data_IF_053418254942
#
_entry.id   IF_053418254942
#
_cell.length_a   1.000
_cell.length_b   1.000
_cell.length_c   1.000
_cell.angle_alpha   90.00
_cell.angle_beta   90.00
_cell.angle_gamma   90.00
#
_symmetry.space_group_name_H-M   'P 1'
#
loop_
_entity.id
_entity.type
_entity.pdbx_description
1 polymer ?
#
# COMPACT_ATOMS: atom_id res chain seq x y z
N UNK A 1 13.71 32.63 8.14
CA UNK A 1 13.25 31.70 7.26
C UNK A 1 13.56 30.95 6.68
N UNK A 2 13.39 29.52 6.75
CA UNK A 2 13.85 28.34 6.57
C UNK A 2 13.39 28.34 5.26
N UNK A 3 14.37 28.05 4.00
CA UNK A 3 13.63 27.67 2.52
C UNK A 3 12.71 26.59 2.46
N UNK A 4 11.90 26.51 1.83
CA UNK A 4 11.06 25.12 1.44
C UNK A 4 11.81 23.80 0.91
N UNK A 5 11.42 22.90 1.29
CA UNK A 5 12.13 21.68 0.51
C UNK A 5 11.37 21.31 -0.71
N UNK A 6 10.03 21.61 -0.83
CA UNK A 6 9.02 21.68 -1.82
C UNK A 6 8.36 22.91 -1.84
N UNK A 7 8.03 23.62 -3.17
CA UNK A 7 7.02 24.29 -3.17
C UNK A 7 6.23 24.63 -5.11
N UNK A 8 5.23 24.48 -4.64
CA UNK A 8 4.45 24.33 -5.25
C UNK A 8 3.31 25.48 -5.86
N UNK A 9 3.44 26.08 -6.80
CA UNK A 9 2.39 27.51 -6.96
C UNK A 9 1.65 27.51 -8.15
N UNK A 10 0.28 27.39 -8.26
CA UNK A 10 -0.49 27.27 -9.45
C UNK A 10 -0.45 26.15 -10.71
N UNK A 11 0.07 24.92 -9.48
CA UNK A 11 0.35 23.89 -10.41
C UNK A 11 -1.03 23.24 -11.40
N UNK A 12 -0.74 23.03 -12.65
CA UNK A 12 -1.75 22.71 -13.36
C UNK A 12 -1.06 21.50 -14.04
N UNK A 13 -2.12 20.21 -14.12
CA UNK A 13 -1.58 19.53 -14.96
C UNK A 13 -2.21 18.50 -15.82
N UNK A 14 -2.24 18.06 -16.82
CA UNK A 14 -2.90 17.79 -18.13
C UNK A 14 -2.82 16.58 -18.69
N UNK A 15 -3.24 15.64 -19.07
CA UNK A 15 -3.35 14.82 -20.05
C UNK A 15 -3.96 15.64 -21.16
N UNK A 16 -3.80 14.54 -22.58
CA UNK A 16 -3.95 15.13 -23.83
C UNK A 16 -5.02 15.46 -23.53
N UNK A 17 -6.33 14.52 -23.31
CA UNK A 17 -7.52 14.69 -23.59
C UNK A 17 -8.15 15.11 -22.21
N UNK A 18 -7.71 15.87 -21.01
CA UNK A 18 -8.13 15.77 -19.36
C UNK A 18 -7.15 16.70 -18.65
N UNK A 19 -7.58 17.95 -18.17
CA UNK A 19 -6.80 18.30 -17.22
C UNK A 19 -7.36 17.67 -16.24
N UNK A 20 -6.23 17.08 -15.00
CA UNK A 20 -6.33 16.22 -13.50
C UNK A 20 -5.63 17.16 -12.41
N UNK A 21 -4.98 18.13 -12.56
CA UNK A 21 -4.35 18.80 -11.44
C UNK A 21 -4.98 20.14 -11.80
N UNK A 22 -5.61 21.03 -11.06
CA UNK A 22 -5.86 22.75 -10.90
C UNK A 22 -5.54 23.31 -10.10
N UNK A 23 -4.57 23.79 -10.83
CA UNK A 23 -4.55 24.89 -9.78
C UNK A 23 -3.94 24.85 -8.15
N UNK A 24 -2.79 23.91 -8.15
CA UNK A 24 -2.50 23.11 -7.00
C UNK A 24 -1.45 24.04 -6.35
N UNK A 25 -1.21 24.29 -4.83
CA UNK A 25 -0.17 25.60 -3.76
C UNK A 25 -0.35 24.27 -3.08
N UNK A 26 0.90 24.27 -2.64
CA UNK A 26 1.47 23.25 -1.65
C UNK A 26 2.93 23.71 -1.36
N UNK A 27 3.40 23.71 0.18
CA UNK A 27 4.56 24.12 0.84
C UNK A 27 4.82 22.65 1.63
N UNK A 28 5.98 22.33 1.12
CA UNK A 28 6.90 21.41 2.26
C UNK A 28 7.52 22.01 2.95
N UNK A 29 8.20 22.24 4.77
CA UNK A 29 9.01 22.50 5.15
C UNK A 29 10.12 21.28 5.35
N UNK A 30 12.02 21.70 5.39
CA UNK A 30 12.24 20.68 5.86
C UNK A 30 12.21 19.65 7.44
N UNK A 31 12.29 18.44 6.86
CA UNK A 31 12.08 17.61 8.26
C UNK A 31 10.61 17.42 8.80
N UNK A 32 9.68 18.25 7.99
CA UNK A 32 8.54 17.55 7.93
C UNK A 32 7.49 16.46 7.53
N UNK A 33 6.59 16.17 7.97
CA UNK A 33 5.40 15.35 7.24
C UNK A 33 4.44 15.70 7.12
N UNK A 34 4.46 15.82 6.04
CA UNK A 34 2.90 16.09 5.08
C UNK A 34 2.41 15.30 4.69
N UNK A 35 0.95 15.00 4.97
CA UNK A 35 -0.08 14.17 4.26
C UNK A 35 -0.68 14.70 3.23
N UNK A 36 -1.04 13.69 2.03
CA UNK A 36 -1.78 14.78 0.72
C UNK A 36 -2.96 13.04 1.23
N UNK A 37 -4.33 13.79 1.34
CA UNK A 37 -5.43 12.79 1.54
C UNK A 37 -6.36 13.28 0.87
N UNK A 38 -7.05 11.97 0.08
CA UNK A 38 -8.65 12.27 -0.69
C UNK A 38 -8.64 11.03 -1.32
N UNK A 39 -9.58 10.94 -1.86
CA UNK A 39 -10.75 10.03 -2.45
C UNK A 39 -9.43 9.12 -3.72
N UNK A 40 -9.67 7.84 -3.81
CA UNK A 40 -9.01 7.59 -5.47
C UNK A 40 -9.59 7.97 -6.62
N UNK A 41 -8.45 8.64 -7.29
CA UNK A 41 -8.55 9.53 -8.44
C UNK A 41 -8.64 10.89 -8.20
N UNK A 42 -8.68 11.46 -6.69
CA UNK A 42 -8.42 12.99 -6.48
C UNK A 42 -7.37 13.67 -7.22
N UNK A 43 -5.85 12.50 -7.82
CA UNK A 43 -5.13 13.18 -8.53
C UNK A 43 -3.68 13.14 -8.09
N UNK A 44 -3.70 12.50 -6.71
CA UNK A 44 -2.60 12.50 -5.60
C UNK A 44 -1.87 11.67 -6.52
N UNK A 45 -1.50 10.79 -6.70
CA UNK A 45 -0.82 9.92 -7.18
C UNK A 45 0.16 10.91 -8.85
N UNK A 46 -0.94 11.61 -9.80
CA UNK A 46 -0.67 12.29 -10.81
C UNK A 46 0.37 13.31 -10.10
N UNK A 47 0.23 14.12 -8.97
CA UNK A 47 0.88 14.95 -8.43
C UNK A 47 2.13 14.22 -7.79
N UNK A 48 2.20 13.34 -7.16
CA UNK A 48 3.36 12.70 -6.50
C UNK A 48 4.06 12.34 -7.79
N UNK A 49 4.21 11.87 -8.74
CA UNK A 49 4.72 11.44 -10.17
C UNK A 49 5.02 12.69 -10.82
N UNK A 50 4.11 13.78 -10.56
CA UNK A 50 4.67 15.39 -11.03
C UNK A 50 5.74 15.62 -10.33
N UNK A 51 5.98 15.59 -9.20
CA UNK A 51 6.98 16.07 -8.72
C UNK A 51 8.60 15.53 -9.31
N UNK A 52 8.46 14.11 -9.54
CA UNK A 52 9.51 13.33 -9.88
C UNK A 52 9.73 13.54 -11.70
N UNK A 53 8.51 14.03 -12.69
CA UNK A 53 8.39 13.93 -14.00
C UNK A 53 8.60 13.03 -14.31
N UNK A 54 7.88 11.74 -13.57
CA UNK A 54 8.04 10.13 -14.08
C UNK A 54 6.94 9.94 -15.31
N UNK A 55 5.80 10.67 -15.55
CA UNK A 55 4.79 10.17 -16.41
C UNK A 55 5.04 11.47 -17.61
N UNK A 56 5.64 11.17 -18.44
CA UNK A 56 5.94 11.96 -20.00
C UNK A 56 4.63 12.34 -20.48
N UNK A 57 3.25 11.78 -20.07
CA UNK A 57 2.08 11.89 -20.87
C UNK A 57 1.57 12.84 -20.15
N UNK A 58 2.05 13.50 -18.99
CA UNK A 58 1.89 14.69 -18.40
C UNK A 58 2.08 16.52 -18.74
N UNK A 59 1.25 17.20 -19.41
CA UNK A 59 1.51 18.21 -19.23
C UNK A 59 1.61 19.18 -18.25
N UNK A 60 2.90 19.94 -17.65
CA UNK A 60 2.94 20.61 -16.39
C UNK A 60 2.78 22.23 -16.54
N UNK A 61 2.03 22.95 -16.20
CA UNK A 61 2.11 24.18 -15.91
C UNK A 61 2.00 24.75 -14.58
N UNK A 62 2.57 26.03 -14.13
CA UNK A 62 2.78 27.07 -12.98
C UNK A 62 4.50 26.73 -12.36
N UNK A 63 4.35 26.56 -11.49
CA UNK A 63 5.98 26.49 -10.86
C UNK A 63 5.91 25.14 -9.87
N UNK A 64 6.74 24.44 -9.74
CA UNK A 64 7.43 23.10 -9.34
C UNK A 64 8.35 23.30 -8.52
N UNK A 65 9.05 23.80 -7.60
CA UNK A 65 10.41 24.47 -7.07
C UNK A 65 10.95 23.12 -5.76
N UNK A 66 12.09 22.51 -6.20
CA UNK A 66 12.14 21.66 -5.04
C UNK A 66 13.85 22.25 -4.46
N UNK A 67 14.03 22.40 -3.25
CA UNK A 67 14.95 23.71 -2.68
C UNK A 67 15.29 24.80 -3.47
N UNK A 68 14.32 25.32 -4.10
CA UNK A 68 14.51 26.56 -4.74
C UNK A 68 14.76 26.64 -6.33
N UNK A 69 14.89 25.49 -6.53
CA UNK A 69 15.14 25.06 -7.72
C UNK A 69 14.05 24.32 -8.86
N UNK A 70 13.70 24.62 -10.10
CA UNK A 70 12.49 24.89 -11.06
C UNK A 70 12.76 23.66 -11.38
N UNK A 71 11.49 22.64 -11.02
CA UNK A 71 11.62 20.76 -11.64
C UNK A 71 11.24 20.94 -13.30
N UNK A 72 10.32 22.36 -13.56
CA UNK A 72 9.84 21.46 -14.72
C UNK A 72 10.52 22.02 -15.54
N UNK A 73 11.19 23.23 -15.84
CA UNK A 73 12.36 23.40 -16.49
C UNK A 73 13.76 22.66 -16.79
N UNK A 74 14.15 21.67 -15.69
CA UNK A 74 15.39 21.31 -15.75
C UNK A 74 15.31 19.74 -17.07
N UNK A 75 16.32 19.92 -17.48
CA UNK A 75 16.66 18.65 -18.71
C UNK A 75 16.68 17.25 -17.84
N UNK A 76 16.34 16.37 -18.39
CA UNK A 76 16.36 14.92 -18.17
C UNK A 76 17.39 14.68 -17.67
N UNK A 77 18.76 14.53 -18.17
CA UNK A 77 20.01 14.33 -17.14
C UNK A 77 19.97 15.33 -15.49
N UNK A 78 19.34 16.41 -15.40
CA UNK A 78 19.72 17.24 -14.12
C UNK A 78 18.39 16.15 -13.21
N UNK A 79 17.21 15.96 -13.81
CA UNK A 79 16.38 15.31 -13.03
C UNK A 79 16.68 13.58 -12.47
N UNK A 80 17.48 13.08 -13.58
CA UNK A 80 18.34 11.52 -13.34
C UNK A 80 19.10 11.73 -11.86
N UNK A 81 19.56 12.55 -11.83
CA UNK A 81 20.90 12.63 -10.93
C UNK A 81 19.96 13.30 -9.36
N UNK A 82 18.66 13.64 -9.28
CA UNK A 82 17.86 14.27 -8.72
C UNK A 82 17.09 12.61 -7.93
N UNK A 83 16.53 12.25 -8.85
CA UNK A 83 15.72 11.21 -8.39
C UNK A 83 16.96 9.35 -8.11
N UNK A 84 16.07 9.35 -6.74
CA UNK A 84 16.71 8.32 -6.18
C UNK A 84 18.01 8.67 -5.11
N UNK A 85 18.34 9.81 -5.50
CA UNK A 85 19.64 10.84 -4.60
C UNK A 85 19.56 11.75 -4.00
N UNK A 86 18.44 12.64 -3.96
CA UNK A 86 17.75 14.02 -3.30
C UNK A 86 16.46 12.99 -3.22
N UNK A 87 15.59 12.88 -4.02
CA UNK A 87 14.27 12.68 -3.94
C UNK A 87 13.74 11.03 -3.80
N UNK A 88 13.61 10.34 -2.93
CA UNK A 88 13.14 8.67 -3.07
C UNK A 88 11.67 8.95 -3.33
N UNK A 89 11.07 8.12 -3.91
CA UNK A 89 9.65 7.42 -4.00
C UNK A 89 9.79 5.98 -3.49
N UNK A 90 8.90 5.61 -2.82
CA UNK A 90 7.66 4.51 -2.19
C UNK A 90 6.55 4.32 -3.02
N UNK A 91 6.56 3.29 -4.34
CA UNK A 91 5.37 3.20 -4.72
C UNK A 91 4.01 2.57 -4.22
N UNK A 92 3.29 2.44 -4.92
CA UNK A 92 1.68 2.28 -3.81
C UNK A 92 1.68 0.84 -4.57
N UNK A 93 2.36 0.27 -5.73
CA UNK A 93 2.54 -1.73 -5.93
C UNK A 93 3.87 -2.07 -6.02
N UNK A 94 4.17 -2.03 -4.68
CA UNK A 94 5.88 -3.24 -4.65
C UNK A 94 6.40 -3.99 -5.96
N UNK A 95 5.12 -4.72 -6.35
CA UNK A 95 4.66 -5.74 -7.67
C UNK A 95 5.65 -5.00 -8.79
N UNK A 96 5.02 -3.77 -8.85
CA UNK A 96 5.33 -3.25 -10.71
C UNK A 96 6.68 -2.08 -10.31
N UNK A 97 6.71 -2.34 -9.16
CA UNK A 97 7.90 -1.43 -8.59
C UNK A 97 9.78 -1.96 -8.76
N UNK A 98 8.96 -3.05 -8.10
CA UNK A 98 10.55 -3.74 -7.75
C UNK A 98 10.61 -5.16 -9.36
N UNK A 99 11.71 -4.85 -10.61
CA UNK A 99 12.61 -5.59 -11.29
C UNK A 99 12.05 -7.86 -11.39
N UNK A 100 10.88 -8.01 -11.24
CA UNK A 100 10.71 -9.65 -10.95
C UNK A 100 12.31 -10.44 -11.25
N UNK A 101 12.75 -10.29 -12.64
CA UNK A 101 13.87 -10.81 -12.48
C UNK A 101 15.34 -10.52 -12.69
N UNK A 102 15.44 -9.75 -11.59
CA UNK A 102 16.66 -9.20 -10.73
C UNK A 102 16.26 -9.36 -9.45
N UNK A 103 17.09 -9.78 -8.87
CA UNK A 103 16.73 -10.19 -6.74
C UNK A 103 17.16 -8.77 -6.06
N UNK A 104 16.67 -8.97 -5.29
CA UNK A 104 16.35 -7.69 -4.12
C UNK A 104 17.33 -7.36 -4.13
N UNK A 105 18.21 -7.38 -3.10
CA UNK A 105 19.65 -6.86 -2.91
C UNK A 105 20.56 -6.63 -4.39
N UNK A 106 20.82 -6.77 -5.42
CA UNK A 106 21.10 -6.28 -6.77
C UNK A 106 19.72 -5.01 -7.25
N UNK A 107 19.06 -4.81 -7.10
CA UNK A 107 18.30 -3.34 -7.24
C UNK A 107 18.81 -2.53 -6.10
N UNK A 108 18.55 -2.86 -4.96
CA UNK A 108 19.38 -1.78 -3.83
C UNK A 108 20.72 -1.42 -3.95
N UNK A 109 21.42 -2.61 -4.49
CA UNK A 109 22.90 -2.08 -4.64
C UNK A 109 22.92 -1.15 -6.05
N UNK A 110 22.14 -1.52 -6.92
CA UNK A 110 22.63 -0.67 -8.36
C UNK A 110 22.02 0.78 -8.15
N UNK A 111 21.25 1.36 -6.98
CA UNK A 111 20.68 2.22 -6.93
C UNK A 111 22.13 3.09 -5.67
N UNK A 112 22.75 2.00 -4.88
CA UNK A 112 24.20 2.73 -4.03
C UNK A 112 25.23 2.95 -4.80
N UNK A 113 25.39 1.68 -6.03
CA UNK A 113 26.42 2.11 -7.29
C UNK A 113 26.35 3.23 -7.84
N UNK A 114 25.15 3.08 -8.14
CA UNK A 114 25.04 4.59 -9.40
C UNK A 114 24.87 6.44 -8.64
N UNK A 115 24.57 6.27 -6.93
CA UNK A 115 24.46 7.45 -6.96
C UNK A 115 25.43 7.97 -5.73
N UNK A 116 25.91 6.70 -5.26
CA UNK A 116 27.10 7.14 -3.67
C UNK A 116 28.51 6.24 -4.57
N UNK A 117 28.36 5.88 -5.65
CA UNK A 117 29.77 5.57 -6.55
C UNK A 117 30.10 3.87 -5.36
N UNK A 118 29.73 3.47 -4.67
CA UNK A 118 29.89 2.61 -4.29
C UNK A 118 30.20 0.91 -5.07
N UNK A 119 31.67 0.37 -5.04
CA UNK A 119 31.96 -0.59 -5.70
C UNK A 119 30.87 -2.20 -4.92
N UNK A 120 30.48 -2.90 -6.12
CA UNK A 120 30.05 -4.22 -6.13
C UNK A 120 30.01 -4.69 -4.67
N UNK A 121 31.11 -4.89 -4.26
CA UNK A 121 31.22 -5.33 -2.59
C UNK A 121 30.65 -4.80 -1.22
N UNK A 122 30.93 -3.60 -2.00
CA UNK A 122 30.40 -2.27 -1.19
C UNK A 122 29.05 -2.24 -0.49
N UNK A 123 28.10 -1.76 -2.05
CA UNK A 123 26.89 -1.97 -2.64
C UNK A 123 26.28 -2.87 -2.11
N UNK A 124 26.75 -4.26 -2.10
CA UNK A 124 25.67 -5.34 -1.88
C UNK A 124 25.87 -5.36 -0.28
N UNK A 125 27.25 -5.28 1.03
CA UNK A 125 26.94 -5.41 2.05
C UNK A 125 25.97 -4.50 2.47
N UNK A 126 26.27 -3.18 1.68
CA UNK A 126 25.28 -1.89 2.75
C UNK A 126 23.67 -2.36 2.36
N UNK A 127 23.39 -3.06 0.76
CA UNK A 127 22.14 -3.76 0.75
C UNK A 127 21.40 -4.39 1.46
N UNK A 128 22.38 -5.20 2.10
CA UNK A 128 21.98 -6.43 3.12
C UNK A 128 21.27 -5.82 4.57
N UNK A 129 22.39 -5.22 4.94
CA UNK A 129 22.24 -3.92 5.80
C UNK A 129 21.19 -3.32 6.05
N UNK A 130 20.81 -2.53 4.84
CA UNK A 130 19.38 -1.84 4.56
C UNK A 130 18.06 -3.01 4.77
N UNK A 131 18.35 -3.86 4.09
CA UNK A 131 17.15 -5.15 4.75
C UNK A 131 16.84 -5.25 5.94
N UNK A 132 18.14 -5.26 6.43
CA UNK A 132 18.04 -5.76 8.08
C UNK A 132 17.45 -4.35 8.77
N UNK A 133 17.91 -3.16 8.57
CA UNK A 133 17.38 -1.89 8.94
C UNK A 133 15.73 -1.79 8.60
N UNK A 134 14.89 -2.04 7.64
CA UNK A 134 13.94 -2.00 7.16
C UNK A 134 13.06 -3.73 7.91
N UNK A 135 13.80 -4.57 8.59
CA UNK A 135 13.00 -5.64 9.28
C UNK A 135 12.70 -6.50 8.70
N UNK A 136 13.72 -6.77 7.39
CA UNK A 136 13.65 -8.33 6.83
C UNK A 136 14.40 -9.09 7.58
N UNK A 137 13.94 -10.19 7.89
CA UNK A 137 14.75 -11.25 8.62
C UNK A 137 15.51 -11.90 7.56
N UNK A 138 16.74 -12.09 8.02
CA UNK A 138 17.13 -13.45 7.17
C UNK A 138 17.88 -12.15 5.67
N UNK A 139 18.62 -11.06 6.19
CA UNK A 139 18.74 -10.20 4.82
C UNK A 139 19.64 -10.68 3.90
N UNK A 140 20.45 -11.67 4.03
CA UNK A 140 22.01 -12.00 3.38
C UNK A 140 20.57 -13.19 2.68
N UNK A 141 19.77 -13.84 2.84
CA UNK A 141 19.35 -15.11 2.43
C UNK A 141 17.90 -14.23 1.54
N UNK A 142 17.44 -13.01 1.91
CA UNK A 142 16.43 -12.21 0.87
C UNK A 142 17.09 -11.85 0.24
N UNK A 143 18.00 -10.95 0.17
CA UNK A 143 18.90 -10.30 -0.62
C UNK A 143 18.97 -11.25 -2.12
N UNK A 144 18.96 -12.15 -1.64
CA UNK A 144 19.63 -13.34 -2.82
C UNK A 144 18.00 -13.69 -4.04
N UNK A 145 16.77 -13.27 -3.14
CA UNK A 145 15.65 -13.59 -3.35
C UNK A 145 15.17 -12.66 -4.70
N UNK A 146 14.36 -13.52 -5.47
CA UNK A 146 13.56 -12.96 -6.52
C UNK A 146 12.23 -12.11 -5.30
N UNK A 147 11.54 -10.80 -6.55
CA UNK A 147 10.50 -10.25 -5.49
C UNK A 147 9.39 -11.00 -5.28
N UNK A 148 9.28 -12.10 -5.98
CA UNK A 148 7.85 -13.20 -6.32
C UNK A 148 8.16 -13.89 -5.06
N UNK A 149 9.47 -14.16 -4.55
CA UNK A 149 9.80 -14.92 -3.22
C UNK A 149 9.32 -14.76 -1.87
N UNK A 150 9.21 -13.77 -2.02
CA UNK A 150 8.94 -12.68 -1.02
C UNK A 150 7.62 -12.57 -0.82
N UNK A 151 7.09 -12.28 0.86
CA UNK A 151 5.62 -12.04 1.27
C UNK A 151 5.37 -10.90 0.75
N UNK A 152 3.73 -9.64 0.80
CA UNK A 152 3.91 -8.26 0.38
C UNK A 152 4.57 -7.96 1.46
N UNK A 153 4.26 -7.69 2.81
CA UNK A 153 4.88 -6.76 3.65
C UNK A 153 6.54 -6.70 3.12
N UNK A 154 6.94 -8.00 3.08
CA UNK A 154 8.53 -8.45 3.03
C UNK A 154 8.59 -7.48 1.85
N UNK A 155 8.56 -7.79 0.13
CA UNK A 155 8.46 -6.52 -1.05
C UNK A 155 8.28 -5.28 -0.24
N UNK A 156 7.23 -4.90 0.46
CA UNK A 156 7.25 -3.49 0.95
C UNK A 156 8.57 -2.81 1.45
N UNK A 157 8.83 -3.63 2.54
CA UNK A 157 9.96 -3.25 3.47
C UNK A 157 11.33 -3.20 2.17
N UNK A 158 11.52 -4.11 1.40
CA UNK A 158 12.68 -4.00 0.29
C UNK A 158 12.36 -2.76 -0.44
N UNK A 159 11.27 -2.49 -1.06
CA UNK A 159 10.64 -1.35 -1.95
C UNK A 159 11.36 0.21 -0.86
N UNK A 160 11.06 -0.05 0.46
CA UNK A 160 11.27 1.40 1.43
C UNK A 160 12.81 1.27 1.34
N UNK A 161 13.85 0.17 1.78
CA UNK A 161 15.35 -0.18 1.57
C UNK A 161 15.55 0.46 0.26
N UNK A 162 15.31 0.32 -0.67
CA UNK A 162 15.47 0.84 -2.04
C UNK A 162 15.48 2.39 -2.23
N UNK A 163 14.38 2.61 -1.59
CA UNK A 163 14.13 3.92 -1.74
C UNK A 163 14.53 4.99 -1.12
N UNK A 164 14.85 4.20 0.27
CA UNK A 164 16.14 5.15 1.28
C UNK A 164 17.09 5.04 1.19
N UNK A 165 17.95 4.19 0.40
CA UNK A 165 19.51 3.72 0.29
C UNK A 165 20.13 4.80 0.24
N UNK A 166 20.14 5.91 -1.00
CA UNK A 166 21.00 6.62 -1.37
C UNK A 166 20.74 7.84 0.25
N UNK A 167 19.41 7.98 1.18
CA UNK A 167 19.26 8.56 2.34
C UNK A 167 18.91 10.59 1.22
N UNK A 168 17.72 10.41 0.46
CA UNK A 168 17.03 10.87 0.56
C UNK A 168 16.19 12.47 0.79
N UNK A 169 16.81 13.17 0.93
CA UNK A 169 16.42 14.42 1.60
C UNK A 169 14.79 14.69 1.21
N UNK A 170 14.12 14.32 0.19
CA UNK A 170 12.26 14.43 0.40
C UNK A 170 12.56 13.14 -0.28
N UNK A 171 11.53 12.09 0.64
CA UNK A 171 10.60 10.90 0.51
C UNK A 171 9.37 11.04 -0.01
N UNK A 172 9.16 10.08 -0.80
CA UNK A 172 7.66 10.93 -1.39
C UNK A 172 6.99 8.97 -1.21
N UNK A 173 6.19 9.12 -0.62
CA UNK A 173 5.35 7.34 -0.15
C UNK A 173 3.68 7.72 -0.12
N UNK A 174 3.40 7.00 -1.92
CA UNK A 174 2.23 6.94 -2.51
C UNK A 174 1.81 5.65 -2.19
N UNK A 175 0.89 6.04 -1.18
CA UNK A 175 -0.44 4.63 -0.87
C UNK A 175 0.56 3.67 -0.36
N UNK A 176 1.76 3.25 0.59
CA UNK A 176 2.83 2.83 0.72
C UNK A 176 2.01 1.43 1.70
N UNK A 177 0.93 1.66 2.33
CA UNK A 177 0.21 0.28 3.30
C UNK A 177 -0.79 -0.02 2.30
N UNK A 178 -1.39 0.45 1.34
CA UNK A 178 -2.26 -0.55 -0.02
C UNK A 178 -2.40 -1.90 0.06
N UNK A 179 -3.44 -2.50 0.61
CA UNK A 179 -3.09 -3.73 0.18
C UNK A 179 -2.19 -4.60 1.57
N UNK A 180 -1.75 -4.00 2.65
CA UNK A 180 -1.58 -4.64 3.53
C UNK A 180 -2.33 -4.69 4.68
N UNK A 181 -2.51 -6.15 5.75
CA UNK A 181 -3.33 -6.14 6.87
C UNK A 181 -2.87 -4.78 7.90
N UNK A 182 -3.49 -4.40 8.89
CA UNK A 182 -3.69 -3.59 9.47
C UNK A 182 -1.95 -3.33 10.91
N UNK A 183 -2.20 -4.81 11.02
CA UNK A 183 -0.05 -5.28 11.79
C UNK A 183 0.33 -4.48 11.10
N UNK A 184 0.62 -5.23 9.92
CA UNK A 184 1.75 -4.71 8.64
C UNK A 184 1.77 -3.48 8.10
N UNK A 185 0.46 -2.62 8.28
CA UNK A 185 0.34 -0.96 8.21
C UNK A 185 0.88 -0.21 9.00
N UNK A 186 0.28 -0.62 10.56
CA UNK A 186 1.13 0.01 11.44
C UNK A 186 3.00 -0.11 11.58
N UNK A 187 3.58 -1.51 11.53
CA UNK A 187 4.70 -1.88 11.42
C UNK A 187 5.42 -0.74 9.88
N UNK A 188 4.73 -0.44 9.11
CA UNK A 188 5.92 0.51 7.99
C UNK A 188 5.64 1.63 8.49
N UNK A 189 4.35 2.37 9.08
CA UNK A 189 4.24 3.73 9.08
C UNK A 189 5.00 3.95 10.38
N UNK A 190 5.83 2.69 11.55
CA UNK A 190 6.81 3.35 12.70
C UNK A 190 7.78 3.00 12.00
N UNK A 191 8.12 2.14 10.93
CA UNK A 191 9.14 2.17 10.50
C UNK A 191 9.85 3.45 9.23
N UNK A 192 8.89 4.44 8.58
CA UNK A 192 8.79 4.94 7.69
C UNK A 192 9.54 6.71 9.16
N UNK A 193 8.28 6.46 9.75
CA UNK A 193 8.80 7.38 11.12
C UNK A 193 10.08 7.41 11.59
N UNK A 194 10.82 6.04 12.07
CA UNK A 194 11.63 6.20 12.23
C UNK A 194 13.24 6.81 11.25
N UNK A 195 13.13 5.69 10.15
CA UNK A 195 14.03 6.30 9.10
C UNK A 195 13.78 7.77 8.79
N UNK A 196 12.80 8.18 8.90
CA UNK A 196 12.58 9.57 8.65
C UNK A 196 12.77 10.47 9.94
N UNK A 197 13.33 10.43 11.06
CA UNK A 197 13.75 10.86 12.27
C UNK A 197 15.26 10.62 12.13
N UNK A 198 15.80 9.26 11.88
CA UNK A 198 17.15 8.72 12.19
C UNK A 198 18.35 9.61 10.52
N UNK A 199 17.56 9.88 10.00
CA UNK A 199 18.05 10.49 8.80
C UNK A 199 17.81 11.78 8.62
N UNK A 200 16.70 12.46 8.88
CA UNK A 200 16.29 14.43 8.99
C UNK A 200 15.47 14.10 7.57
N UNK A 201 14.80 13.46 7.69
CA UNK A 201 14.32 13.49 5.94
C UNK A 201 13.13 13.75 6.08
N UNK A 202 12.61 14.63 4.76
CA UNK A 202 11.54 15.33 4.91
C UNK A 202 10.25 14.59 4.09
N UNK A 203 9.22 14.44 4.33
CA UNK A 203 8.21 13.05 4.03
C UNK A 203 6.64 13.64 3.62
N UNK A 204 6.59 13.14 2.15
CA UNK A 204 5.16 13.50 1.57
C UNK A 204 4.35 12.46 1.34
N UNK A 205 3.38 12.03 2.49
CA UNK A 205 2.81 10.85 3.00
C UNK A 205 1.74 10.95 1.60
N UNK A 206 1.20 9.84 0.61
CA UNK A 206 -0.26 9.90 0.43
C UNK A 206 -0.96 8.97 0.36
N UNK A 207 -2.06 9.15 0.92
CA UNK A 207 -2.98 7.88 1.50
C UNK A 207 -4.60 8.49 1.60
N UNK A 208 -5.55 7.04 1.39
CA UNK A 208 -6.67 7.49 1.71
C UNK A 208 -7.09 7.46 3.18
N UNK A 209 -6.86 6.78 4.37
CA UNK A 209 -6.57 6.52 5.54
C UNK A 209 -6.36 7.60 6.29
N UNK A 210 -7.20 8.33 6.76
CA UNK A 210 -7.50 9.83 7.97
C UNK A 210 -6.90 9.06 9.04
N UNK A 211 -6.80 7.90 9.89
CA UNK A 211 -7.28 7.33 10.91
C UNK A 211 -5.43 7.16 11.21
N UNK A 212 -4.30 6.50 9.92
CA UNK A 212 -3.28 6.74 10.08
C UNK A 212 -2.81 7.74 9.94
N UNK A 213 -2.90 9.22 9.35
CA UNK A 213 -2.35 10.60 9.61
C UNK A 213 -2.84 11.20 10.36
N UNK A 214 -3.69 11.38 11.32
CA UNK A 214 -3.51 11.69 12.65
C UNK A 214 -2.48 10.99 13.50
N UNK A 215 -1.97 10.16 13.42
CA UNK A 215 -0.98 9.15 14.35
C UNK A 215 0.53 9.59 14.01
N UNK A 216 0.29 10.19 12.39
CA UNK A 216 1.98 10.49 11.36
C UNK A 216 2.31 11.24 11.37
N UNK A 217 1.12 12.03 10.57
CA UNK A 217 1.71 13.82 9.95
C UNK A 217 1.72 14.62 10.56
N UNK A 218 2.68 15.78 10.56
CA UNK A 218 2.49 17.51 10.73
C UNK A 218 1.65 17.67 10.59
N UNK A 219 1.33 17.82 8.97
CA UNK A 219 0.77 18.90 8.17
C UNK A 219 -0.31 18.17 7.11
N UNK A 220 -0.97 18.31 7.20
CA UNK A 220 -2.42 17.55 5.92
C UNK A 220 -2.56 18.66 5.51
N UNK A 221 -3.05 18.16 3.65
CA UNK A 221 -3.22 18.71 2.65
C UNK A 221 -4.55 17.91 1.94
N UNK A 222 -6.06 18.49 2.07
CA UNK A 222 -7.26 17.54 1.55
C UNK A 222 -7.48 17.67 -0.02
N UNK A 223 -7.34 17.02 -0.82
CA UNK A 223 -7.85 16.77 -2.10
C UNK A 223 -8.72 15.90 -2.73
N UNK A 224 -9.30 16.71 -3.79
CA UNK A 224 -10.62 16.24 -4.34
C UNK A 224 -10.28 17.29 -5.57
N UNK A 225 -10.90 15.86 -6.31
CA UNK A 225 -10.62 16.55 -8.04
C UNK A 225 -9.65 17.34 -8.40
N UNK A 226 -8.54 16.44 -8.42
CA UNK A 226 -7.29 17.64 -8.86
C UNK A 226 -7.03 18.82 -7.68
N UNK A 227 -7.84 19.26 -7.30
CA UNK A 227 -8.00 21.06 -6.38
C UNK A 227 -7.53 20.36 -4.78
N UNK A 228 -6.34 20.74 -4.03
CA UNK A 228 -6.14 21.06 -3.15
C UNK A 228 -7.38 21.94 -2.33
N UNK A 229 -8.05 21.67 -1.05
CA UNK A 229 -9.18 22.27 -0.68
C UNK A 229 -8.92 22.59 0.83
N UNK A 230 -8.27 22.01 1.53
CA UNK A 230 -8.03 22.52 2.47
C UNK A 230 -6.34 22.15 3.25
N UNK A 231 -5.56 23.09 4.15
CA UNK A 231 -4.60 22.48 4.29
C UNK A 231 -4.22 23.30 5.81
N UNK A 232 -3.14 22.64 6.59
CA UNK A 232 -2.86 22.99 7.84
C UNK A 232 -2.65 21.98 8.56
N UNK A 233 -2.04 22.70 9.93
CA UNK A 233 -1.29 21.15 11.17
C UNK A 233 -2.80 20.11 10.85
N UNK A 234 -2.00 18.84 11.04
CA UNK A 234 -2.81 17.59 10.95
C UNK A 234 -3.76 17.68 12.28
N UNK A 235 -3.33 18.42 13.51
CA UNK A 235 -4.30 18.63 14.80
C UNK A 235 -5.28 19.84 14.48
N UNK A 236 -5.16 20.98 13.84
CA UNK A 236 -6.21 21.88 13.75
C UNK A 236 -7.19 21.37 12.63
N UNK A 237 -7.12 20.93 11.48
CA UNK A 237 -7.56 20.10 10.55
C UNK A 237 -8.62 19.16 10.96
N UNK A 238 -8.21 18.03 11.82
CA UNK A 238 -8.64 17.14 12.10
C UNK A 238 -9.73 17.45 13.57
N UNK A 239 -9.55 18.42 14.52
CA UNK A 239 -10.19 18.95 15.22
C UNK A 239 -11.50 20.01 14.60
N UNK A 240 -11.02 20.43 13.90
CA UNK A 240 -11.76 21.80 13.53
C UNK A 240 -11.41 22.11 11.49
N UNK A 241 -12.36 21.23 11.28
CA UNK A 241 -11.87 20.84 9.73
C UNK A 241 -12.90 22.40 9.36
N UNK A 242 -12.44 23.32 8.12
CA UNK A 242 -13.21 23.67 7.46
C UNK A 242 -13.68 24.05 6.83
N UNK A 243 -13.86 23.15 5.73
CA UNK A 243 -13.87 22.81 4.41
C UNK A 243 -14.80 21.78 4.55
N UNK A 244 -16.29 21.41 4.10
CA UNK A 244 -17.15 20.78 4.01
C UNK A 244 -17.28 19.24 3.27
N UNK A 245 -16.33 18.91 2.46
CA UNK A 245 -15.51 17.87 2.26
C UNK A 245 -14.57 17.08 3.26
N UNK A 246 -14.25 17.53 3.94
CA UNK A 246 -12.85 17.29 4.89
C UNK A 246 -13.95 17.26 6.15
N UNK A 247 -15.01 17.72 6.55
CA UNK A 247 -16.01 17.10 7.37
C UNK A 247 -16.66 15.86 7.46
N UNK A 248 -17.17 15.38 6.11
CA UNK A 248 -17.54 14.36 5.50
C UNK A 248 -16.87 13.36 5.27
N UNK A 249 -15.49 13.49 5.35
CA UNK A 249 -14.48 12.43 5.00
C UNK A 249 -13.97 11.85 6.53
N UNK A 250 -14.04 12.87 7.66
CA UNK A 250 -13.85 12.75 8.76
C UNK A 250 -15.23 12.08 9.58
N UNK A 251 -15.81 12.33 8.63
CA UNK A 251 -17.54 11.25 9.76
C UNK A 251 -18.13 10.36 8.21
N UNK A 252 -17.27 10.25 7.77
CA UNK A 252 -17.77 8.95 6.49
C UNK A 252 -17.20 7.58 7.23
N UNK A 253 -16.51 7.80 8.49
CA UNK A 253 -15.92 6.59 8.96
C UNK A 253 -16.80 5.85 10.48
N UNK A 254 -17.82 6.63 10.90
CA UNK A 254 -18.51 6.78 12.29
C UNK A 254 -19.72 6.16 12.77
N UNK A 255 -20.38 5.89 11.16
CA UNK A 255 -21.86 5.40 11.50
C UNK A 255 -21.75 3.74 11.19
N UNK A 256 -21.97 3.08 12.32
CA UNK A 256 -22.00 1.67 12.44
C UNK A 256 -23.28 1.72 12.02
N UNK A 257 -24.31 1.31 11.24
CA UNK A 257 -25.51 0.79 10.17
C UNK A 257 -26.07 -0.84 10.47
N UNK A 258 -26.50 -1.29 12.00
CA UNK A 258 -26.16 -2.58 11.85
C UNK A 258 -27.47 -2.65 12.31
N UNK A 259 -28.94 -3.37 11.26
CA UNK A 259 -30.20 -3.66 11.91
C UNK A 259 -30.16 -4.91 12.99
N UNK A 260 -31.75 -4.62 13.99
CA UNK A 260 -31.27 -5.72 14.93
C UNK A 260 -31.93 -7.10 13.97
N UNK A 261 -30.64 -8.15 14.49
CA UNK A 261 -31.47 -9.33 13.84
C UNK A 261 -32.74 -10.07 14.40
N UNK A 262 -33.86 -10.66 13.33
CA UNK A 262 -34.97 -11.07 13.74
C UNK A 262 -34.46 -11.62 15.02
N UNK A 263 -35.82 -12.10 16.11
CA UNK A 263 -36.54 -12.67 17.09
C UNK A 263 -35.02 -14.31 17.45
N UNK A 264 -35.60 -14.87 16.21
CA UNK A 264 -35.55 -16.51 16.16
C UNK A 264 -34.66 -16.43 14.82
N UNK A 265 -33.17 -16.08 14.54
CA UNK A 265 -32.85 -16.07 13.01
C UNK A 265 -32.31 -17.67 12.37
N UNK A 266 -32.83 -18.23 11.51
CA UNK A 266 -32.23 -19.21 11.43
C UNK A 266 -30.92 -19.24 10.55
N UNK A 267 -30.44 -20.65 11.29
CA UNK A 267 -29.06 -20.94 10.99
C UNK A 267 -28.95 -21.07 8.87
N UNK A 268 -28.33 -20.17 8.30
CA UNK A 268 -27.99 -20.43 7.29
C UNK A 268 -26.86 -20.60 6.77
N UNK A 269 -25.79 -20.72 7.24
CA UNK A 269 -24.19 -21.55 7.27
C UNK A 269 -24.18 -22.10 8.43
N UNK A 270 -23.42 -23.80 8.73
CA UNK A 270 -22.89 -23.83 9.77
C UNK A 270 -21.88 -24.77 9.21
N UNK A 271 -20.15 -24.40 9.47
CA UNK A 271 -19.13 -24.91 9.15
C UNK A 271 -18.64 -25.53 10.49
N UNK A 272 -18.14 -26.77 10.58
CA UNK A 272 -17.78 -27.67 11.61
C UNK A 272 -16.25 -28.47 11.19
N UNK A 273 -15.65 -28.12 11.93
CA UNK A 273 -13.80 -28.19 11.84
C UNK A 273 -13.55 -28.18 10.39
N UNK A 274 -13.82 -26.80 9.58
CA UNK A 274 -13.25 -26.74 7.97
C UNK A 274 -11.73 -26.96 8.40
N UNK A 275 -10.96 -27.19 7.91
CA UNK A 275 -9.35 -27.70 7.91
C UNK A 275 -8.90 -27.96 6.47
N UNK A 276 -7.50 -27.36 5.74
CA UNK A 276 -6.80 -27.43 4.94
C UNK A 276 -5.37 -27.33 5.44
N UNK A 277 -5.04 -28.93 4.33
CA UNK A 277 -3.60 -28.74 4.63
C UNK A 277 -3.07 -29.23 3.13
N UNK A 278 -1.74 -28.57 2.54
CA UNK A 278 -1.30 -29.40 1.47
C UNK A 278 0.04 -30.01 1.73
N UNK A 279 0.23 -30.84 0.85
CA UNK A 279 1.46 -31.51 0.39
C UNK A 279 2.71 -30.70 -0.37
N UNK A 280 3.87 -30.19 0.68
CA UNK A 280 4.84 -29.99 0.27
C UNK A 280 6.11 -30.86 0.06
N UNK A 281 6.62 -30.71 -1.32
CA UNK A 281 7.99 -31.42 -1.17
C UNK A 281 9.11 -30.86 -0.60
N UNK A 282 9.65 -31.79 0.45
CA UNK A 282 10.47 -31.27 1.03
C UNK A 282 11.76 -33.08 0.88
N UNK A 283 12.42 -31.86 -0.17
CA UNK A 283 13.46 -32.67 -1.29
C UNK A 283 12.68 -33.56 -2.24
N UNK A 284 13.72 -34.43 -2.80
CA UNK A 284 13.62 -35.89 -3.56
C UNK A 284 12.67 -36.52 -3.40
N UNK A 285 12.19 -36.82 -2.18
CA UNK A 285 11.56 -37.98 -2.04
C UNK A 285 10.71 -38.10 -1.00
N UNK A 286 10.44 -36.99 0.01
CA UNK A 286 9.82 -36.73 0.94
C UNK A 286 8.81 -36.10 1.06
N UNK A 287 7.24 -36.04 0.77
CA UNK A 287 6.63 -35.00 0.99
C UNK A 287 5.95 -35.19 2.65
N UNK A 288 5.93 -33.85 2.81
CA UNK A 288 5.37 -33.26 4.16
C UNK A 288 4.20 -32.75 4.46
N UNK A 289 2.92 -32.97 4.83
CA UNK A 289 1.44 -32.39 5.25
C UNK A 289 1.86 -30.77 6.17
N UNK A 290 1.63 -29.85 5.46
CA UNK A 290 1.87 -28.39 5.61
C UNK A 290 0.01 -27.93 5.73
N UNK A 291 -0.08 -27.82 7.36
CA UNK A 291 -1.36 -27.29 7.75
C UNK A 291 -1.52 -26.09 7.38
N UNK A 292 -2.61 -25.37 6.80
CA UNK A 292 -2.76 -23.79 6.18
C UNK A 292 -3.80 -23.60 6.94
N UNK A 293 -4.69 -24.20 7.49
CA UNK A 293 -6.04 -23.94 8.27
C UNK A 293 -6.28 -24.98 9.26
N UNK A 294 -6.17 -24.39 10.21
CA UNK A 294 -6.41 -25.46 11.05
C UNK A 294 -8.14 -25.79 11.84
N UNK A 295 -8.14 -26.77 12.08
CA UNK A 295 -9.77 -26.81 12.05
C UNK A 295 -10.19 -25.35 12.65
N UNK A 296 -11.27 -25.00 12.11
CA UNK A 296 -12.23 -24.18 12.50
C UNK A 296 -13.83 -24.27 12.54
N UNK A 297 -14.84 -23.44 13.28
CA UNK A 297 -16.13 -24.35 12.93
C UNK A 297 -16.85 -22.41 13.03
N UNK A 298 -17.61 -22.19 13.13
CA UNK A 298 -18.87 -21.11 13.30
C UNK A 298 -19.71 -21.50 12.31
N UNK A 299 -20.97 -20.75 12.86
CA UNK A 299 -22.22 -20.64 12.42
C UNK A 299 -22.71 -19.27 11.88
N UNK A 300 -22.97 -19.00 10.92
CA UNK A 300 -24.29 -17.59 10.53
C UNK A 300 -25.68 -17.61 10.34
N UNK A 301 -26.20 -16.59 10.66
CA UNK A 301 -27.73 -16.86 10.83
C UNK A 301 -28.24 -15.85 10.25
N UNK A 302 -29.46 -16.16 9.75
CA UNK A 302 -29.85 -15.12 8.59
C UNK A 302 -30.20 -13.36 8.92
N UNK A 303 -29.85 -12.63 8.13
CA UNK A 303 -29.46 -11.64 8.40
C UNK A 303 -28.44 -10.80 9.12
N UNK A 304 -27.34 -12.01 9.89
CA UNK A 304 -25.92 -11.31 10.32
C UNK A 304 -24.97 -11.58 9.25
N UNK A 305 -24.08 -10.24 9.82
CA UNK A 305 -22.54 -10.33 8.69
C UNK A 305 -21.53 -10.86 10.56
N UNK A 306 -20.64 -11.92 9.75
CA UNK A 306 -19.77 -12.68 10.33
C UNK A 306 -18.46 -11.98 9.91
N UNK A 307 -17.70 -10.73 10.71
CA UNK A 307 -16.49 -10.85 10.67
C UNK A 307 -15.30 -12.20 10.90
N UNK A 308 -14.61 -12.13 9.97
CA UNK A 308 -13.10 -12.78 9.90
C UNK A 308 -11.93 -12.10 9.83
N UNK A 309 -11.09 -11.51 11.27
CA UNK A 309 -10.34 -11.15 11.16
C UNK A 309 -9.16 -12.11 11.32
N UNK A 310 -7.81 -10.94 11.01
CA UNK A 310 -6.48 -12.22 11.39
C UNK A 310 -5.47 -11.73 10.49
N UNK A 311 -4.04 -11.45 10.91
CA UNK A 311 -2.99 -11.50 9.99
C UNK A 311 -2.73 -11.99 8.32
N UNK A 312 -2.26 -11.66 7.86
CA UNK A 312 -1.66 -11.77 6.37
C UNK A 312 -1.82 -13.32 6.26
N UNK A 313 -1.90 -14.08 5.21
CA UNK A 313 -1.88 -15.44 4.88
C UNK A 313 -2.08 -16.32 6.59
N UNK A 314 -2.52 -16.00 7.97
CA UNK A 314 -3.29 -16.52 8.70
C UNK A 314 -4.36 -17.61 7.84
N UNK A 315 -4.84 -17.88 6.73
CA UNK A 315 -5.67 -18.81 6.17
C UNK A 315 -7.35 -18.02 6.03
N UNK A 316 -7.58 -16.68 5.69
CA UNK A 316 -8.68 -16.49 5.69
C UNK A 316 -9.84 -16.82 4.31
N UNK A 317 -8.64 -16.37 3.19
CA UNK A 317 -9.07 -16.73 1.99
C UNK A 317 -9.25 -17.74 1.82
N UNK A 318 -8.43 -18.97 2.41
CA UNK A 318 -8.63 -20.32 2.20
C UNK A 318 -9.73 -20.96 3.05
N UNK A 319 -10.03 -20.18 3.98
CA UNK A 319 -11.38 -20.86 4.86
C UNK A 319 -12.35 -20.54 3.60
N UNK A 320 -12.80 -19.25 3.53
CA UNK A 320 -13.34 -18.49 2.32
C UNK A 320 -13.65 -19.51 1.57
N UNK A 321 -12.24 -19.92 0.81
CA UNK A 321 -12.35 -20.87 -0.80
C UNK A 321 -12.92 -22.64 -0.48
N UNK A 322 -12.83 -23.13 1.25
CA UNK A 322 -13.42 -24.33 1.52
C UNK A 322 -14.62 -24.48 1.67
N UNK A 323 -14.74 -22.83 2.24
CA UNK A 323 -16.82 -23.44 2.17
C UNK A 323 -17.62 -22.90 1.50
N UNK A 324 -16.57 -22.28 0.30
CA UNK A 324 -17.27 -22.24 -1.21
C UNK A 324 -16.77 -23.28 -2.37
N UNK A 325 -16.51 -24.60 -1.21
CA UNK A 325 -15.61 -25.61 -2.33
C UNK A 325 -14.89 -25.39 -3.09
N UNK A 326 -14.16 -24.30 -3.46
CA UNK A 326 -13.22 -24.39 -4.53
C UNK A 326 -11.82 -25.36 -4.33
N UNK A 327 -11.79 -25.54 -2.95
CA UNK A 327 -10.29 -26.32 -2.44
C UNK A 327 -11.16 -27.79 -1.65
N UNK A 328 -10.44 -28.96 -1.41
CA UNK A 328 -10.66 -29.96 -1.03
C UNK A 328 -10.54 -29.62 0.46
N UNK A 329 -11.36 -29.68 1.37
CA UNK A 329 -11.15 -29.23 2.81
C UNK A 329 -11.53 -30.16 3.52
N UNK A 330 -11.15 -30.81 4.65
CA UNK A 330 -11.90 -31.33 5.76
C UNK A 330 -12.71 -30.64 6.59
N UNK A 331 -14.04 -31.92 7.33
CA UNK A 331 -14.72 -30.73 8.09
C UNK A 331 -16.12 -31.11 7.23
N UNK A 332 -17.04 -30.92 8.02
CA UNK A 332 -18.58 -30.47 7.25
C UNK A 332 -19.33 -29.16 6.96
N UNK A 333 -19.89 -28.51 6.20
CA UNK A 333 -20.27 -27.68 5.67
C UNK A 333 -22.00 -28.11 5.54
N UNK A 334 -22.79 -27.08 5.83
CA UNK A 334 -24.20 -27.49 5.95
C UNK A 334 -24.88 -25.99 5.71
N UNK A 335 -25.77 -25.51 4.69
CA UNK A 335 -26.08 -24.62 4.33
C UNK A 335 -27.72 -24.78 4.48
N UNK A 336 -28.47 -24.16 4.99
CA UNK A 336 -29.97 -23.76 5.60
C UNK A 336 -30.43 -25.27 5.74
N UNK A 337 -29.78 -26.00 6.67
CA UNK A 337 -30.01 -26.65 7.38
C UNK A 337 -29.68 -28.34 6.56
N UNK A 338 -29.19 -28.32 5.40
CA UNK A 338 -28.38 -29.29 4.46
C UNK A 338 -27.14 -29.47 4.60
N UNK A 339 -26.86 -30.91 4.47
CA UNK A 339 -25.56 -30.93 4.12
C UNK A 339 -25.22 -30.55 2.63
N UNK A 340 -23.77 -29.73 2.71
CA UNK A 340 -23.65 -29.64 1.46
C UNK A 340 -23.40 -30.25 -0.11
N UNK A 341 -23.84 -29.78 -0.92
CA UNK A 341 -24.07 -31.02 -2.52
C UNK A 341 -23.79 -29.66 -3.26
N UNK A 342 -23.52 -30.39 -4.41
CA UNK A 342 -23.43 -29.25 -5.70
C UNK A 342 -24.19 -28.19 -6.13
N UNK A 343 -25.28 -28.95 -6.10
CA UNK A 343 -26.59 -27.88 -5.94
C UNK A 343 -26.77 -26.44 -5.39
N UNK A 344 -26.06 -26.76 -3.68
CA UNK A 344 -26.48 -25.68 -3.05
C UNK A 344 -25.19 -24.62 -3.22
N UNK A 345 -24.54 -24.85 -4.53
CA UNK A 345 -23.51 -23.65 -5.13
C UNK A 345 -23.93 -22.65 -5.29
N UNK A 346 -25.37 -22.63 -6.17
CA UNK A 346 -25.80 -21.32 -6.54
C UNK A 346 -26.36 -20.30 -5.04
N UNK A 347 -26.34 -21.33 -3.78
CA UNK A 347 -27.43 -20.24 -2.63
C UNK A 347 -25.97 -19.70 -2.34
N UNK A 348 -24.72 -19.42 -2.37
CA UNK A 348 -23.93 -18.64 -1.92
C UNK A 348 -23.12 -18.27 -2.98
N UNK A 349 -22.55 -16.97 -2.99
CA UNK A 349 -21.55 -16.35 -3.83
C UNK A 349 -20.48 -15.80 -3.06
N UNK A 350 -18.91 -15.68 -4.05
CA UNK A 350 -17.64 -15.32 -3.26
C UNK A 350 -17.64 -14.10 -4.12
N UNK A 351 -17.22 -12.94 -3.74
CA UNK A 351 -16.64 -11.03 -4.33
C UNK A 351 -15.01 -11.88 -4.04
N UNK A 352 -13.99 -12.14 -4.90
CA UNK A 352 -12.86 -12.39 -4.83
C UNK A 352 -12.03 -11.10 -4.89
N UNK A 353 -10.85 -10.98 -4.15
CA UNK A 353 -9.94 -10.48 -3.30
C UNK A 353 -10.04 -9.16 -4.72
N UNK A 354 -9.12 -10.04 -5.42
CA UNK A 354 -8.93 -9.59 -7.30
C UNK A 354 -9.46 -9.67 -8.41
N UNK A 355 -10.20 -8.45 -8.37
CA UNK A 355 -11.32 -8.76 -9.63
C UNK A 355 -10.90 -8.90 -11.19
N UNK A 356 -9.59 -8.30 -11.22
CA UNK A 356 -8.85 -8.54 -12.70
C UNK A 356 -8.74 -9.91 -12.92
N UNK A 357 -8.47 -10.82 -11.65
CA UNK A 357 -7.99 -12.24 -11.68
C UNK A 357 -10.05 -13.17 -11.49
N UNK A 358 -10.72 -12.40 -11.34
CA UNK A 358 -11.51 -12.82 -10.98
C UNK A 358 -12.69 -12.78 -12.44
N UNK A 359 -12.40 -11.98 -13.71
CA UNK A 359 -13.17 -11.91 -14.46
C UNK A 359 -12.23 -12.85 -15.71
N UNK A 360 -12.82 -12.72 -16.92
CA UNK A 360 -12.15 -13.44 -18.04
C UNK A 360 -11.83 -12.20 -18.65
N UNK A 361 -10.32 -12.14 -19.12
CA UNK A 361 -10.49 -11.47 -19.93
C UNK A 361 -10.43 -11.06 -21.39
N UNK A 362 -11.12 -12.18 -21.73
CA UNK A 362 -12.09 -12.44 -23.12
C UNK A 362 -13.33 -11.94 -23.21
N UNK A 363 -13.70 -11.82 -22.14
CA UNK A 363 -15.16 -11.99 -21.54
C UNK A 363 -15.54 -10.19 -21.80
N UNK A 364 -16.96 -9.76 -22.54
CA UNK A 364 -17.08 -8.54 -22.04
C UNK A 364 -18.17 -8.84 -21.03
N UNK A 365 -18.10 -8.00 -20.11
CA UNK A 365 -18.53 -7.66 -18.66
C UNK A 365 -20.35 -7.54 -18.69
#
# INVERSE_FOLDING_TARGET
>A
MTTPILEIENLNGSFPSKQVLHDINLTLQPGRKLALVGESGSGKTVLSQGIMRLNPMVTFEGSLKYCGTDLLTQPERALQKLRGREIGMVFQEPMTALNPVMRVGEQIAEVLSLHLGLDKKQAWARAIELLDETGIHQPEQKAQAYPFQLSGGQRQRAMIAMAVSAQPKLLIADEPTTALDVAVQAQILDLLSRLQEEHGMTMLYITHDLNLVRRFADDVAVMRNGRILETGKATEVFSNPQHEYTKMLLNAGTTRRVAPLPENPATVLKAEQIAFSVKESDGWFKKRDKTILNPVSFDLKSGETLGIIGESGCGKTTLAKAVMHLIDSEGSLHINGEPWRHELRREIQMVFQDPFGAFNPRMNV
#
